data_IF_448389102589
#
_entry.id   IF_448389102589
#
_cell.length_a   1.000
_cell.length_b   1.000
_cell.length_c   1.000
_cell.angle_alpha   90.00
_cell.angle_beta   90.00
_cell.angle_gamma   90.00
#
_symmetry.space_group_name_H-M   'P 1'
#
loop_
_entity.id
_entity.type
_entity.pdbx_description
1 polymer ?
#
# COMPACT_ATOMS: atom_id res chain seq x y z
N UNK A 1 27.81 -9.75 1.79
CA UNK A 1 26.31 -10.04 2.52
C UNK A 1 25.40 -10.68 1.59
N UNK A 2 24.52 -11.92 1.67
CA UNK A 2 23.98 -12.34 1.06
C UNK A 2 22.50 -11.56 1.37
N UNK A 3 21.65 -11.17 0.48
CA UNK A 3 20.24 -10.82 0.78
C UNK A 3 19.40 -12.24 0.51
N UNK A 4 18.31 -11.64 1.57
CA UNK A 4 17.53 -12.60 1.55
C UNK A 4 16.19 -12.92 0.62
N UNK A 5 16.06 -12.06 -0.06
CA UNK A 5 15.37 -11.47 -1.60
C UNK A 5 16.20 -10.70 -2.38
N UNK A 6 15.26 -11.08 -3.59
CA UNK A 6 16.01 -10.25 -4.85
C UNK A 6 14.31 -9.92 -5.71
N UNK A 7 14.04 -8.31 -5.55
CA UNK A 7 13.66 -7.80 -6.17
C UNK A 7 13.08 -8.12 -7.79
N UNK A 8 12.47 -9.14 -8.45
CA UNK A 8 12.67 -9.29 -9.65
C UNK A 8 11.47 -8.41 -10.96
N UNK A 9 10.46 -7.90 -10.20
CA UNK A 9 9.22 -6.74 -10.94
C UNK A 9 8.88 -6.53 -9.83
N UNK A 10 8.34 -5.38 -10.24
CA UNK A 10 7.05 -4.55 -9.78
C UNK A 10 6.42 -3.65 -10.46
N UNK A 11 5.40 -2.89 -10.42
CA UNK A 11 4.22 -2.35 -11.30
C UNK A 11 2.86 -2.57 -10.44
N UNK A 12 2.20 -1.27 -10.98
CA UNK A 12 0.98 -1.21 -10.60
C UNK A 12 0.47 -1.56 -11.24
N UNK A 13 -0.55 -2.81 -10.15
CA UNK A 13 -1.65 -3.50 -10.41
C UNK A 13 -3.27 -3.09 -10.55
N UNK A 14 -3.41 -1.96 -10.43
CA UNK A 14 -4.55 -1.13 -10.48
C UNK A 14 -4.54 -0.05 -9.97
N UNK A 15 -4.98 1.60 -10.12
CA UNK A 15 -4.66 2.64 -9.59
C UNK A 15 -6.36 3.14 -9.99
N UNK A 16 -6.72 3.52 -8.91
CA UNK A 16 -8.12 4.19 -9.16
C UNK A 16 -8.66 5.22 -8.47
N UNK A 17 -9.57 5.97 -8.98
CA UNK A 17 -9.89 7.60 -8.47
C UNK A 17 -10.75 8.12 -8.54
N UNK A 18 -12.55 7.61 -7.83
CA UNK A 18 -13.53 8.19 -8.57
C UNK A 18 -14.47 8.76 -7.51
N UNK A 19 -14.64 10.05 -8.19
CA UNK A 19 -15.86 11.03 -7.53
C UNK A 19 -17.21 11.41 -8.51
N UNK A 20 -18.47 10.60 -7.96
CA UNK A 20 -19.41 10.81 -9.37
C UNK A 20 -19.26 12.02 -9.77
N UNK A 21 -19.77 13.11 -8.86
CA UNK A 21 -20.16 14.21 -9.35
C UNK A 21 -19.89 15.44 -8.86
N UNK A 22 -20.04 16.73 -9.14
CA UNK A 22 -19.68 17.92 -8.50
C UNK A 22 -20.43 18.47 -6.96
N UNK A 23 -21.20 17.63 -6.35
CA UNK A 23 -21.90 17.90 -5.17
C UNK A 23 -20.97 16.78 -3.97
N UNK A 24 -20.41 15.57 -4.75
CA UNK A 24 -20.21 14.73 -3.88
C UNK A 24 -18.50 15.31 -4.06
N UNK A 25 -18.29 16.18 -4.98
CA UNK A 25 -16.52 16.85 -4.82
C UNK A 25 -16.61 17.60 -3.47
N UNK A 26 -17.61 18.19 -3.91
CA UNK A 26 -17.54 19.32 -2.73
C UNK A 26 -17.89 19.20 -1.72
N UNK A 27 -18.64 18.18 -1.09
CA UNK A 27 -18.13 17.90 -0.21
C UNK A 27 -17.44 17.01 0.42
N UNK A 28 -16.97 16.12 -0.22
CA UNK A 28 -15.44 15.16 0.21
C UNK A 28 -14.14 16.19 0.69
N UNK A 29 -14.38 17.68 -0.59
CA UNK A 29 -13.28 18.75 0.15
C UNK A 29 -13.75 19.26 1.45
N UNK A 30 -14.67 19.16 1.58
CA UNK A 30 -15.03 19.72 3.02
C UNK A 30 -14.93 18.79 3.63
N UNK A 31 -14.79 17.49 4.19
CA UNK A 31 -14.26 16.78 4.82
C UNK A 31 -13.40 15.96 4.59
N UNK A 32 -12.28 15.91 3.40
CA UNK A 32 -11.26 15.35 3.54
C UNK A 32 -10.48 15.09 4.65
N UNK A 33 -10.29 16.24 5.41
CA UNK A 33 -9.39 16.03 6.99
C UNK A 33 -9.98 14.86 7.68
N UNK A 34 -10.97 13.89 7.34
CA UNK A 34 -11.54 12.91 7.77
C UNK A 34 -11.10 11.48 7.47
N UNK A 35 -10.65 11.95 6.30
CA UNK A 35 -9.81 10.57 5.12
C UNK A 35 -8.88 9.92 6.28
N UNK A 36 -8.75 8.86 6.02
CA UNK A 36 -7.43 8.37 6.53
C UNK A 36 -6.39 7.43 5.86
N UNK A 37 -5.41 7.30 6.14
CA UNK A 37 -4.53 6.01 5.14
C UNK A 37 -4.52 4.64 5.16
N UNK A 38 -5.26 3.94 5.02
CA UNK A 38 -4.74 2.29 5.11
C UNK A 38 -4.28 1.72 3.99
N UNK A 39 -3.70 0.54 4.93
CA UNK A 39 -2.24 0.00 4.08
C UNK A 39 -2.94 -1.82 4.54
N UNK A 40 -3.02 -2.47 3.68
CA UNK A 40 -2.64 -3.50 3.12
C UNK A 40 -2.27 -4.59 2.29
N UNK A 41 -1.50 -5.57 2.63
CA UNK A 41 -0.49 -6.23 2.34
C UNK A 41 -1.03 -7.51 2.42
N UNK A 42 -0.73 -8.38 0.98
CA UNK A 42 -1.20 -9.82 0.85
C UNK A 42 0.05 -10.39 0.10
N UNK A 43 0.28 -11.76 -0.04
CA UNK A 43 0.86 -12.37 -0.68
C UNK A 43 0.43 -13.73 -1.15
N UNK A 44 1.25 -13.69 -2.08
CA UNK A 44 0.73 -15.82 -2.88
C UNK A 44 1.99 -16.46 -3.49
N UNK A 45 2.46 -17.54 -3.10
CA UNK A 45 3.45 -18.24 -3.24
C UNK A 45 3.00 -18.45 -4.92
N UNK A 46 4.20 -18.24 -5.63
CA UNK A 46 4.64 -18.34 -6.83
C UNK A 46 5.96 -19.84 -6.98
N UNK A 47 5.62 -20.10 -8.24
CA UNK A 47 6.55 -21.53 -8.39
C UNK A 47 7.93 -20.87 -8.18
N UNK A 48 9.35 -21.65 -7.99
CA UNK A 48 10.58 -21.17 -8.28
C UNK A 48 10.90 -20.11 -6.98
N UNK A 49 10.54 -20.60 -5.76
CA UNK A 49 10.94 -19.58 -4.37
C UNK A 49 10.44 -18.29 -4.70
N UNK A 50 9.73 -17.70 -5.74
CA UNK A 50 8.87 -16.72 -5.56
C UNK A 50 7.99 -16.26 -4.88
N UNK A 51 7.31 -15.24 -5.20
CA UNK A 51 6.42 -14.63 -4.27
C UNK A 51 5.86 -13.13 -4.87
N UNK A 52 4.30 -13.12 -4.93
CA UNK A 52 3.79 -12.31 -5.17
C UNK A 52 3.53 -11.51 -3.89
N UNK A 53 3.83 -10.07 -4.26
CA UNK A 53 3.15 -9.25 -2.96
C UNK A 53 2.38 -7.89 -3.48
N UNK A 54 1.38 -8.00 -2.84
CA UNK A 54 0.30 -7.03 -3.41
C UNK A 54 -0.40 -6.07 -1.97
N UNK A 55 0.54 -4.63 -2.35
CA UNK A 55 0.02 -3.67 -1.06
C UNK A 55 -0.57 -2.45 -1.81
N UNK A 56 -1.93 -2.87 -0.91
CA UNK A 56 -2.67 -1.43 -1.61
C UNK A 56 -2.95 -0.68 -0.21
N UNK A 57 -2.77 0.70 -1.37
CA UNK A 57 -2.94 2.21 -0.34
C UNK A 57 -4.46 2.33 -0.17
N UNK A 58 -5.20 2.35 0.48
CA UNK A 58 -6.46 2.89 0.45
C UNK A 58 -6.61 4.77 0.70
N UNK A 59 -7.46 5.24 0.74
CA UNK A 59 -7.55 6.97 1.50
C UNK A 59 -9.26 6.69 1.60
N UNK A 60 -9.44 6.67 2.68
CA UNK A 60 -10.82 7.00 2.91
C UNK A 60 -11.45 7.20 4.25
N UNK A 61 -12.54 7.79 4.13
CA UNK A 61 -13.50 8.66 5.41
C UNK A 61 -14.11 7.11 5.70
N UNK A 62 -13.81 6.75 7.17
CA UNK A 62 -14.93 5.34 7.41
C UNK A 62 -16.23 5.86 7.78
N UNK A 63 -16.60 6.99 7.94
CA UNK A 63 -17.99 7.66 8.50
C UNK A 63 -19.13 6.93 7.54
N UNK A 64 -20.36 6.80 8.25
CA UNK A 64 -21.13 6.01 7.33
C UNK A 64 -22.14 7.34 6.44
N UNK A 65 -21.41 7.96 5.62
CA UNK A 65 -22.03 8.81 4.97
C UNK A 65 -21.91 8.61 3.43
N UNK A 66 -23.33 9.58 3.06
CA UNK A 66 -23.63 8.95 1.38
C UNK A 66 -23.00 9.29 0.07
N UNK A 67 -21.74 10.38 0.28
CA UNK A 67 -21.20 10.82 -0.60
C UNK A 67 -19.33 10.75 -0.11
N UNK A 68 -19.23 9.85 -0.96
CA UNK A 68 -17.44 9.41 -0.94
C UNK A 68 -17.00 9.61 -2.28
N UNK A 69 -15.58 9.69 -2.08
CA UNK A 69 -14.69 9.41 -3.58
C UNK A 69 -13.97 8.50 -2.66
N UNK A 70 -13.54 7.35 -3.94
CA UNK A 70 -12.86 6.02 -3.89
C UNK A 70 -11.28 6.51 -4.00
N UNK A 71 -10.57 6.19 -3.65
CA UNK A 71 -8.69 6.13 -3.81
C UNK A 71 -8.42 5.24 -3.39
N UNK A 72 -7.36 4.22 -4.35
CA UNK A 72 -6.79 3.12 -4.25
C UNK A 72 -5.81 3.25 -5.14
N UNK A 73 -4.75 2.73 -4.80
CA UNK A 73 -3.70 1.55 -5.85
C UNK A 73 -3.03 0.27 -5.35
N UNK A 74 -3.33 -0.43 -5.93
CA UNK A 74 -2.82 -1.74 -5.80
C UNK A 74 -1.28 -2.11 -6.53
N UNK A 75 -0.19 -1.50 -5.89
CA UNK A 75 1.14 -1.64 -5.94
C UNK A 75 1.69 -3.69 -6.31
N UNK A 76 2.05 -4.16 -6.83
CA UNK A 76 2.55 -5.52 -7.21
C UNK A 76 4.12 -5.58 -6.95
N UNK A 77 4.81 -6.78 -6.16
CA UNK A 77 6.18 -6.71 -6.39
C UNK A 77 6.31 -8.69 -5.95
N UNK A 78 7.09 -8.51 -7.54
CA UNK A 78 7.39 -9.76 -7.50
C UNK A 78 8.86 -10.18 -6.34
N UNK A 79 9.67 -10.90 -6.26
CA UNK A 79 10.72 -11.08 -5.34
C UNK A 79 11.16 -12.88 -5.22
N UNK A 80 12.13 -12.97 -5.34
CA UNK A 80 12.40 -14.41 -5.61
C UNK A 80 13.18 -14.29 -3.94
N UNK A 81 12.47 -15.52 -3.04
CA UNK A 81 13.52 -15.52 -1.83
C UNK A 81 14.65 -16.36 -1.68
N UNK A 82 15.31 -16.13 -1.32
CA UNK A 82 16.83 -16.49 -0.72
C UNK A 82 16.43 -18.06 -0.53
N UNK A 83 17.08 -19.59 -0.58
CA UNK A 83 17.01 -20.76 -0.47
C UNK A 83 17.17 -21.09 0.87
N UNK A 84 17.93 -20.08 1.85
CA UNK A 84 18.10 -20.43 2.86
C UNK A 84 16.85 -19.98 3.69
N UNK A 85 16.23 -19.20 3.61
CA UNK A 85 14.67 -18.60 4.40
C UNK A 85 13.75 -19.52 4.19
N UNK A 86 13.95 -20.02 5.19
CA UNK A 86 12.91 -21.85 5.54
C UNK A 86 11.49 -21.84 6.45
N UNK A 87 12.02 -20.70 7.93
CA UNK A 87 10.93 -20.25 8.74
C UNK A 87 9.76 -19.55 8.44
N UNK A 88 8.42 -19.39 8.53
CA UNK A 88 7.52 -18.34 8.10
C UNK A 88 7.36 -17.13 8.61
N UNK A 89 8.20 -17.11 9.95
CA UNK A 89 8.43 -15.67 10.55
C UNK A 89 9.49 -14.93 9.69
N UNK A 90 10.48 -15.22 8.55
CA UNK A 90 11.53 -15.22 8.19
C UNK A 90 10.92 -14.03 6.93
N UNK A 91 10.15 -15.51 6.46
CA UNK A 91 9.70 -15.09 5.16
C UNK A 91 8.42 -14.04 5.51
N UNK A 92 7.33 -13.64 6.01
CA UNK A 92 6.88 -12.91 6.68
C UNK A 92 7.36 -11.67 6.81
N UNK A 93 8.59 -11.49 7.55
CA UNK A 93 9.44 -10.21 7.39
C UNK A 93 9.74 -9.54 6.59
N UNK A 94 10.36 -10.09 5.68
CA UNK A 94 10.72 -9.97 4.40
C UNK A 94 9.29 -9.01 3.77
N UNK A 95 8.16 -10.10 3.40
CA UNK A 95 7.22 -9.62 2.77
C UNK A 95 6.84 -8.32 3.12
N UNK A 96 6.62 -7.78 5.09
CA UNK A 96 5.49 -7.01 5.34
C UNK A 96 6.57 -6.30 6.08
N UNK A 97 7.79 -5.99 5.78
CA UNK A 97 9.10 -5.04 6.44
C UNK A 97 9.76 -5.16 5.20
N UNK A 98 10.65 -5.71 5.36
CA UNK A 98 11.91 -5.40 3.68
C UNK A 98 11.56 -5.10 2.88
N UNK A 99 10.81 -5.77 1.96
CA UNK A 99 10.31 -5.17 1.24
C UNK A 99 9.72 -3.79 1.04
N UNK A 100 8.74 -3.81 1.84
CA UNK A 100 8.01 -2.44 2.05
C UNK A 100 8.69 -1.33 2.05
N UNK A 101 9.75 -1.28 2.88
CA UNK A 101 10.70 -0.30 3.28
C UNK A 101 11.37 -0.02 2.37
N UNK A 102 11.62 -1.01 0.98
CA UNK A 102 12.23 -0.40 -0.09
C UNK A 102 11.59 -0.14 -1.17
N UNK A 103 9.92 -0.14 -1.10
CA UNK A 103 9.26 -0.19 -1.87
C UNK A 103 8.31 1.38 -2.06
N UNK A 104 8.05 1.49 -0.42
CA UNK A 104 6.89 2.58 0.30
C UNK A 104 7.17 3.83 -0.08
N UNK A 105 8.47 4.71 -0.06
CA UNK A 105 8.24 5.61 -0.51
C UNK A 105 8.00 6.03 -2.22
N UNK A 106 8.33 5.50 -2.86
CA UNK A 106 7.97 5.66 -4.53
C UNK A 106 6.29 5.27 -4.40
N UNK A 107 5.87 4.62 -3.76
CA UNK A 107 4.58 3.70 -4.11
C UNK A 107 3.29 5.08 -3.09
N UNK A 108 4.11 5.80 -1.74
CA UNK A 108 3.12 7.01 -1.64
C UNK A 108 3.23 8.06 -1.93
N UNK A 109 4.42 8.05 -3.09
CA UNK A 109 4.36 9.46 -4.05
C UNK A 109 3.88 9.75 -5.06
N UNK A 110 3.44 8.10 -5.43
CA UNK A 110 2.49 8.41 -6.92
C UNK A 110 1.06 8.56 -6.27
N UNK A 111 0.88 7.71 -4.65
CA UNK A 111 -0.15 7.44 -4.20
C UNK A 111 -1.11 9.36 -3.93
N UNK A 112 0.19 10.10 -3.55
CA UNK A 112 0.36 11.55 -3.51
C UNK A 112 -0.55 12.31 -4.83
N UNK A 113 0.43 11.74 -5.61
CA UNK A 113 0.09 12.54 -7.18
C UNK A 113 -1.00 11.88 -7.11
N UNK A 114 -1.87 10.87 -7.33
CA UNK A 114 -2.63 10.41 -7.80
C UNK A 114 -4.10 11.51 -6.92
N UNK A 115 -3.78 11.50 -5.45
CA UNK A 115 -5.08 12.40 -4.81
C UNK A 115 -4.72 13.72 -5.25
N UNK A 116 -3.63 14.26 -5.75
CA UNK A 116 -3.46 16.13 -5.84
C UNK A 116 -4.31 15.93 -7.54
N UNK A 117 -4.18 14.51 -8.23
CA UNK A 117 -4.82 14.99 -9.93
C UNK A 117 -6.25 14.89 -9.84
N UNK A 118 -6.81 14.04 -8.47
CA UNK A 118 -8.29 13.75 -8.10
C UNK A 118 -8.53 14.92 -7.75
N UNK A 119 -8.26 16.21 -7.27
CA UNK A 119 -8.54 17.54 -6.62
C UNK A 119 -8.08 17.62 -5.23
N UNK A 120 -7.09 17.32 -4.60
CA UNK A 120 -6.79 17.30 -3.42
C UNK A 120 -5.75 17.64 -3.42
N UNK A 121 -4.57 18.10 -3.98
CA UNK A 121 -3.52 19.39 -3.73
C UNK A 121 -3.23 19.17 -2.43
N UNK A 122 -2.08 19.00 -1.80
CA UNK A 122 -1.49 19.63 -0.82
C UNK A 122 -1.76 18.23 0.59
N UNK A 123 -2.49 17.27 0.38
CA UNK A 123 -2.35 16.41 1.13
C UNK A 123 -1.19 15.36 1.89
N UNK A 124 -0.91 15.35 2.25
CA UNK A 124 0.35 14.79 3.23
C UNK A 124 0.41 13.48 4.29
N UNK A 125 1.28 12.48 3.69
CA UNK A 125 0.51 11.34 5.01
C UNK A 125 1.88 11.89 5.99
N UNK A 126 1.70 12.43 7.06
CA UNK A 126 2.62 12.94 8.22
C UNK A 126 2.91 11.63 9.04
N UNK A 127 1.81 10.67 9.58
CA UNK A 127 2.31 9.89 9.98
C UNK A 127 2.68 8.49 9.45
N UNK A 128 3.81 8.23 9.36
CA UNK A 128 4.52 7.46 8.71
C UNK A 128 4.14 5.61 9.42
N UNK A 129 4.42 4.57 8.32
CA UNK A 129 3.92 3.66 8.81
C UNK A 129 4.92 2.55 9.41
N UNK A 130 4.84 2.02 10.45
CA UNK A 130 5.67 1.53 11.02
C UNK A 130 5.56 0.26 10.66
N UNK A 131 6.21 -0.99 9.79
CA UNK A 131 6.50 -2.13 8.77
C UNK A 131 7.00 -2.98 10.12
N UNK A 132 7.88 -2.50 10.63
CA UNK A 132 8.62 -3.45 11.81
C UNK A 132 6.87 -3.69 12.92
N UNK A 133 5.98 -2.81 13.26
CA UNK A 133 5.17 -3.29 14.06
C UNK A 133 4.12 -3.73 13.86
N UNK A 134 3.78 -3.37 11.92
CA UNK A 134 2.99 -4.40 11.28
C UNK A 134 3.46 -5.96 11.54
N UNK A 135 4.33 -6.15 10.76
CA UNK A 135 5.25 -6.94 10.84
C UNK A 135 4.93 -8.24 12.76
N UNK A 136 4.81 -7.79 13.71
CA UNK A 136 4.90 -7.81 15.38
C UNK A 136 3.72 -8.28 15.19
N UNK A 137 2.74 -7.73 14.67
CA UNK A 137 0.79 -7.90 14.93
C UNK A 137 0.33 -9.37 14.21
N UNK A 138 1.25 -9.29 13.16
CA UNK A 138 1.01 -10.47 12.52
C UNK A 138 1.54 -11.98 13.58
N UNK A 139 2.51 -12.08 14.16
CA UNK A 139 3.10 -12.76 14.57
C UNK A 139 2.07 -13.33 15.72
N UNK A 140 1.50 -12.14 16.63
CA UNK A 140 0.65 -12.66 17.69
C UNK A 140 -0.73 -13.40 17.30
#
# INVERSE_FOLDING_TARGET
MKENYKILGKFIKDMSSETSDIETFLFVKDYISKYQLNIDITSKALKNKMVEINTTLKFEDKDENSKKSHFEIIFTTIVRINDQIKEKKDLEKIILCDVQKEIYNNLEKTFVNLLSISGFPGIKFEKKIDFEQLYKQRLN
#
